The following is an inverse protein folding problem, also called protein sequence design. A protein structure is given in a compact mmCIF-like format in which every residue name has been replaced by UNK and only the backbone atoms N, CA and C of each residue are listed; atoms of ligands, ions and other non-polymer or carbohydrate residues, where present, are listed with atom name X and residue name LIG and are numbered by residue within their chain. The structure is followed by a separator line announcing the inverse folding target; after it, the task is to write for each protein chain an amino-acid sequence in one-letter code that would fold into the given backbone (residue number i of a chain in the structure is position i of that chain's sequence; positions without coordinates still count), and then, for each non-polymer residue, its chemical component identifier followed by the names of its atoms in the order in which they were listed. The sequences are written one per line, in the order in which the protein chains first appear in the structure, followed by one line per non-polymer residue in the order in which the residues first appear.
data_IF_014521591787
#
_entry.id   IF_014521591787
#
_cell.length_a   1.000
_cell.length_b   1.000
_cell.length_c   1.000
_cell.angle_alpha   90.00
_cell.angle_beta   90.00
_cell.angle_gamma   90.00
#
_symmetry.space_group_name_H-M   'P 1'
#
loop_
_entity.id
_entity.type
_entity.pdbx_description
1 polymer ?
#
# COMPACT_ATOMS: atom_id res chain seq x y z
N UNK A 1 -14.82 21.01 -24.99
CA UNK A 1 -15.05 20.08 -23.99
C UNK A 1 -15.51 21.17 -22.68
N UNK A 2 -16.59 21.07 -22.36
CA UNK A 2 -17.09 22.42 -20.76
C UNK A 2 -16.25 22.11 -20.15
N UNK A 3 -15.74 22.90 -19.03
CA UNK A 3 -15.08 22.93 -18.01
C UNK A 3 -15.58 21.77 -16.76
N UNK A 4 -16.95 21.28 -16.98
CA UNK A 4 -17.96 20.38 -15.98
C UNK A 4 -17.54 18.84 -16.52
N UNK A 5 -17.44 18.75 -18.02
CA UNK A 5 -16.93 17.62 -18.46
C UNK A 5 -15.51 16.66 -17.91
N UNK A 6 -15.15 18.21 -18.39
CA UNK A 6 -13.38 17.30 -16.95
C UNK A 6 -13.37 17.35 -15.76
N UNK A 7 -14.35 18.13 -15.09
CA UNK A 7 -14.15 18.28 -13.30
C UNK A 7 -15.25 16.41 -12.94
N UNK A 8 -16.00 16.10 -14.14
CA UNK A 8 -16.59 14.87 -13.90
C UNK A 8 -15.65 13.59 -14.55
N UNK A 9 -14.51 13.82 -15.17
CA UNK A 9 -13.79 12.83 -15.80
C UNK A 9 -12.33 12.46 -14.41
N UNK A 10 -12.36 13.79 -13.62
CA UNK A 10 -11.30 13.72 -12.44
C UNK A 10 -11.92 13.12 -11.04
N UNK A 11 -13.69 13.49 -11.13
CA UNK A 11 -14.29 13.40 -9.78
C UNK A 11 -14.40 11.77 -10.13
N UNK A 12 -13.47 10.66 -9.54
CA UNK A 12 -14.16 9.73 -9.33
C UNK A 12 -15.22 9.95 -8.10
N UNK A 13 -15.98 8.47 -7.93
CA UNK A 13 -17.05 8.79 -6.91
C UNK A 13 -16.14 7.66 -5.83
N UNK A 14 -15.90 9.06 -4.66
CA UNK A 14 -14.33 9.04 -3.84
C UNK A 14 -15.34 8.62 -2.25
N UNK A 15 -16.28 8.76 -2.27
CA UNK A 15 -17.43 7.57 -1.43
C UNK A 15 -17.14 5.97 -1.61
N UNK A 16 -17.46 5.73 -2.95
CA UNK A 16 -17.27 4.39 -3.33
C UNK A 16 -15.91 3.80 -3.04
N UNK A 17 -14.90 4.89 -3.72
CA UNK A 17 -13.59 4.25 -4.16
C UNK A 17 -13.37 3.78 -2.55
N UNK A 18 -13.45 4.56 -1.77
CA UNK A 18 -12.96 4.34 -0.42
C UNK A 18 -13.41 3.42 0.45
N UNK A 19 -14.69 2.87 0.91
CA UNK A 19 -15.61 1.98 0.93
C UNK A 19 -14.75 1.07 -0.06
N UNK A 20 -14.71 1.06 -1.47
CA UNK A 20 -13.84 -0.05 -1.42
C UNK A 20 -12.21 -0.54 -1.29
N UNK A 21 -11.98 0.75 -1.23
CA UNK A 21 -10.20 0.32 -0.45
C UNK A 21 -10.10 0.26 0.74
N UNK A 22 -10.93 0.28 1.85
CA UNK A 22 -10.85 -0.02 3.54
C UNK A 22 -11.04 -1.67 3.11
N UNK A 23 -11.81 -2.19 2.14
CA UNK A 23 -12.45 -3.19 1.97
C UNK A 23 -11.29 -4.28 1.81
N UNK A 24 -10.89 -3.66 0.14
CA UNK A 24 -9.54 -4.12 -0.25
C UNK A 24 -8.03 -4.11 0.53
N UNK A 25 -7.69 -3.01 1.26
CA UNK A 25 -7.19 -3.49 3.00
C UNK A 25 -6.92 -4.33 3.69
N UNK A 26 -8.35 -4.59 4.04
CA UNK A 26 -8.65 -5.60 5.01
C UNK A 26 -9.05 -7.00 4.55
N UNK A 27 -9.52 -6.98 3.20
CA UNK A 27 -8.99 -8.62 2.75
C UNK A 27 -7.70 -8.83 2.19
N UNK A 28 -6.86 -7.96 1.98
CA UNK A 28 -5.70 -8.30 1.97
C UNK A 28 -4.64 -8.83 3.50
N UNK A 29 -5.00 -7.63 4.32
CA UNK A 29 -4.64 -8.30 5.42
C UNK A 29 -4.46 -9.52 6.11
N UNK A 30 -6.47 -9.87 5.95
CA UNK A 30 -6.72 -11.32 6.77
C UNK A 30 -6.24 -12.27 5.83
N UNK A 31 -5.73 -11.75 4.48
CA UNK A 31 -5.36 -12.92 3.36
C UNK A 31 -4.27 -13.25 3.65
N UNK A 32 -2.84 -12.71 4.35
CA UNK A 32 -1.57 -12.69 5.26
C UNK A 32 -2.09 -13.88 6.50
N UNK A 33 -1.60 -15.17 6.37
CA UNK A 33 -1.66 -16.51 7.29
C UNK A 33 -0.92 -17.30 6.87
N UNK A 34 -0.84 -18.27 7.71
CA UNK A 34 0.09 -19.81 7.26
C UNK A 34 1.66 -19.86 7.55
N UNK A 35 2.22 -20.21 6.51
CA UNK A 35 3.49 -20.43 6.75
C UNK A 35 4.19 -19.06 6.28
N UNK A 36 5.59 -19.10 6.80
CA UNK A 36 6.40 -17.70 6.36
C UNK A 36 6.18 -17.46 5.04
N UNK A 37 6.84 -18.38 4.15
CA UNK A 37 6.99 -18.38 2.54
C UNK A 37 5.67 -17.76 2.44
N UNK A 38 4.48 -18.28 2.62
CA UNK A 38 3.28 -17.94 2.41
C UNK A 38 2.62 -16.66 3.09
N UNK A 39 3.00 -16.20 4.11
CA UNK A 39 2.67 -14.94 4.54
C UNK A 39 3.46 -13.69 3.77
N UNK A 40 4.90 -14.23 3.33
CA UNK A 40 5.86 -13.28 2.41
C UNK A 40 5.11 -12.73 1.12
N UNK A 41 4.62 -14.38 0.52
CA UNK A 41 4.34 -14.33 -0.56
C UNK A 41 2.90 -13.29 -1.23
N UNK A 42 1.93 -13.46 0.42
CA UNK A 42 0.91 -12.11 0.19
C UNK A 42 1.18 -11.00 0.59
N UNK A 43 2.06 -10.78 1.61
CA UNK A 43 2.47 -9.54 1.56
C UNK A 43 2.87 -8.92 0.58
N UNK A 44 3.90 -9.56 -0.39
CA UNK A 44 4.47 -9.04 -1.86
C UNK A 44 3.46 -8.77 -2.75
N UNK A 45 2.09 -9.56 -2.92
CA UNK A 45 1.34 -9.46 -3.91
C UNK A 45 0.15 -8.35 -3.15
N UNK A 46 0.09 -8.19 -1.71
CA UNK A 46 -0.97 -6.67 -1.19
C UNK A 46 -0.01 -5.66 -1.36
N UNK A 47 1.67 -5.69 -1.21
CA UNK A 47 2.26 -4.27 -1.77
C UNK A 47 2.40 -4.13 -2.66
N UNK A 48 2.39 -5.21 -4.20
CA UNK A 48 2.05 -4.84 -5.69
C UNK A 48 0.92 -3.96 -5.88
N UNK A 49 -0.29 -4.76 -5.21
CA UNK A 49 -1.87 -4.11 -5.63
C UNK A 49 -2.15 -2.94 -4.77
N UNK A 50 -1.42 -2.36 -3.71
CA UNK A 50 -1.56 -1.54 -2.91
C UNK A 50 -0.40 -0.29 -3.49
N UNK A 51 0.44 -0.82 -4.31
CA UNK A 51 1.46 0.37 -5.05
C UNK A 51 0.37 0.74 -6.37
N UNK A 52 -0.15 0.05 -6.99
CA UNK A 52 -0.98 0.31 -8.26
C UNK A 52 -1.66 1.32 -7.95
N UNK A 53 -2.91 1.61 -6.60
CA UNK A 53 -3.52 2.06 -6.35
C UNK A 53 -3.23 3.48 -5.91
N UNK A 54 -1.99 3.57 -5.54
CA UNK A 54 -1.43 4.76 -4.86
C UNK A 54 -0.73 5.43 -6.23
N UNK A 55 -0.01 4.73 -6.99
CA UNK A 55 0.41 5.41 -7.87
C UNK A 55 -0.95 6.00 -9.29
N UNK A 56 -1.90 5.40 -8.80
CA UNK A 56 -3.07 5.66 -9.54
C UNK A 56 -4.08 6.95 -8.79
N UNK A 57 -3.54 7.27 -7.53
CA UNK A 57 -4.15 8.26 -6.30
C UNK A 57 -3.23 9.76 -7.04
N UNK A 58 -1.70 9.09 -6.53
CA UNK A 58 -0.69 10.01 -6.98
C UNK A 58 -1.12 11.15 -8.62
N UNK A 59 -0.97 10.07 -9.70
CA UNK A 59 -1.07 10.73 -11.48
C UNK A 59 -2.05 11.57 -11.02
N UNK A 60 -3.29 11.30 -10.58
CA UNK A 60 -4.38 11.77 -10.93
C UNK A 60 -4.66 13.33 -9.73
N UNK A 61 -4.10 13.33 -8.36
CA UNK A 61 -3.51 14.68 -7.75
C UNK A 61 -2.57 15.55 -8.80
N UNK A 62 -1.48 14.88 -8.71
CA UNK A 62 -0.42 15.64 -9.82
C UNK A 62 -0.88 16.43 -10.96
N UNK A 63 -1.67 15.54 -11.60
CA UNK A 63 -2.72 16.39 -12.50
C UNK A 63 -3.50 17.53 -12.45
N UNK A 64 -4.42 17.09 -11.47
CA UNK A 64 -5.47 18.33 -10.74
C UNK A 64 -4.20 19.55 -10.00
N UNK A 65 -2.99 19.20 -9.71
CA UNK A 65 -2.18 20.31 -9.00
C UNK A 65 -2.12 21.10 -10.11
N UNK A 66 -1.53 20.60 -11.26
CA UNK A 66 -0.97 21.21 -12.71
C UNK A 66 -2.49 21.64 -13.54
N UNK A 67 -3.53 21.78 -13.31
CA UNK A 67 -4.85 22.34 -14.26
C UNK A 67 -5.01 23.60 -13.64
N UNK A 68 -4.56 24.37 -14.53
CA UNK A 68 -4.61 25.98 -14.26
C UNK A 68 -6.63 26.20 -14.99
N UNK A 69 -7.09 25.69 -15.20
CA UNK A 69 -8.48 25.14 -16.13
C UNK A 69 -9.45 25.51 -15.05
N UNK A 70 -9.24 24.73 -13.77
CA UNK A 70 -10.09 24.11 -12.89
C UNK A 70 -10.46 25.42 -12.04
N UNK A 71 -11.73 25.75 -11.18
CA UNK A 71 -11.88 26.92 -10.60
C UNK A 71 -10.74 26.21 -9.10
N UNK A 72 -10.48 27.55 -8.16
CA UNK A 72 -9.81 27.45 -6.88
C UNK A 72 -10.09 26.34 -6.06
N UNK A 73 -11.89 26.61 -5.85
CA UNK A 73 -11.81 25.62 -4.63
C UNK A 73 -12.08 24.42 -5.50
N UNK A 74 -12.78 24.34 -6.59
CA UNK A 74 -13.23 22.56 -6.96
C UNK A 74 -11.74 21.84 -6.87
N UNK A 75 -10.72 22.52 -7.29
CA UNK A 75 -9.23 22.06 -7.57
C UNK A 75 -8.62 21.63 -5.50
N UNK A 76 -8.97 22.42 -5.16
CA UNK A 76 -8.81 22.37 -3.31
C UNK A 76 -9.46 21.45 -3.25
N UNK A 77 -10.46 21.11 -3.41
CA UNK A 77 -11.26 20.09 -2.71
C UNK A 77 -11.54 18.72 -3.31
N UNK A 78 -10.83 18.96 -4.54
CA UNK A 78 -10.76 17.40 -5.41
C UNK A 78 -9.57 16.70 -4.44
N UNK A 79 -8.10 18.07 -4.85
CA UNK A 79 -7.13 17.80 -4.18
C UNK A 79 -6.99 17.12 -2.55
N UNK A 80 -7.71 17.20 -1.39
CA UNK A 80 -8.24 16.89 -0.32
C UNK A 80 -8.86 15.51 -0.42
N UNK A 81 -9.67 15.36 -0.90
CA UNK A 81 -10.27 13.90 -1.68
C UNK A 81 -9.34 12.99 -1.84
N UNK A 82 -8.18 13.37 -2.36
CA UNK A 82 -7.29 12.32 -2.76
C UNK A 82 -5.86 12.20 -1.89
N UNK A 83 -5.89 13.05 -0.88
CA UNK A 83 -4.82 13.26 -0.23
C UNK A 83 -5.52 12.38 0.76
N UNK A 84 -6.59 12.47 1.20
CA UNK A 84 -7.39 11.64 1.96
C UNK A 84 -7.14 10.00 1.26
N UNK A 85 -7.77 9.40 0.52
CA UNK A 85 -6.91 8.45 -0.06
C UNK A 85 -5.81 8.33 0.20
N UNK A 86 -4.73 8.66 0.32
CA UNK A 86 -3.43 8.48 0.50
C UNK A 86 -3.29 8.45 1.77
N UNK A 87 -3.42 8.98 2.76
CA UNK A 87 -3.27 9.02 3.86
C UNK A 87 -4.08 7.48 4.53
N UNK A 88 -4.54 6.91 4.31
CA UNK A 88 -5.11 5.46 4.46
C UNK A 88 -4.05 4.75 3.68
N UNK A 89 -3.85 4.52 2.37
CA UNK A 89 -2.70 3.65 1.76
C UNK A 89 -1.57 3.83 2.19
N UNK A 90 -0.90 4.81 2.62
CA UNK A 90 0.73 5.05 3.02
C UNK A 90 0.73 3.87 4.31
N UNK A 91 0.64 4.42 5.15
CA UNK A 91 0.67 3.52 6.67
C UNK A 91 0.67 2.33 6.31
N UNK A 92 -0.22 1.46 5.51
CA UNK A 92 -0.61 -0.11 5.28
C UNK A 92 0.80 -0.19 4.31
N UNK A 93 1.09 0.76 3.12
CA UNK A 93 2.27 0.39 2.27
C UNK A 93 3.64 -0.02 3.01
N UNK A 94 3.51 1.30 4.46
CA UNK A 94 5.19 1.18 5.14
C UNK A 94 4.73 -0.08 5.84
N UNK A 95 3.80 -0.59 6.36
CA UNK A 95 3.66 -1.99 7.03
C UNK A 95 4.08 -3.30 6.53
N UNK A 96 3.60 -2.92 5.07
CA UNK A 96 3.87 -4.62 4.09
C UNK A 96 5.51 -4.30 3.80
N UNK A 97 5.90 -2.65 3.67
CA UNK A 97 7.61 -2.72 3.18
C UNK A 97 8.55 -3.41 4.41
N UNK A 98 7.81 -3.41 5.65
CA UNK A 98 8.12 -3.56 6.90
C UNK A 98 8.89 -5.13 7.03
N UNK A 99 7.21 -5.80 6.77
CA UNK A 99 6.87 -7.33 6.91
C UNK A 99 8.31 -7.61 5.80
N UNK A 100 8.27 -7.05 4.52
CA UNK A 100 9.26 -7.84 3.36
C UNK A 100 10.90 -7.47 3.61
N UNK A 101 10.92 -6.14 4.67
CA UNK A 101 12.49 -6.18 4.60
C UNK A 101 12.90 -6.25 5.79
N UNK A 102 11.78 -7.32 6.85
CA UNK A 102 12.33 -7.98 8.29
C UNK A 102 12.81 -9.76 7.17
N UNK A 103 11.80 -9.97 6.49
CA UNK A 103 12.01 -11.06 5.53
C UNK A 103 12.91 -11.51 4.59
N UNK A 104 13.50 -10.09 4.00
CA UNK A 104 14.64 -10.04 3.27
C UNK A 104 15.83 -10.25 4.65
N UNK A 105 16.05 -9.43 5.88
CA UNK A 105 17.10 -9.41 6.76
C UNK A 105 17.27 -11.08 7.54
N UNK A 106 15.77 -11.47 7.43
CA UNK A 106 16.36 -13.11 7.54
C UNK A 106 16.54 -13.96 6.80
N UNK A 107 16.28 -13.99 5.54
CA UNK A 107 17.16 -15.09 4.22
C UNK A 107 18.52 -14.36 4.34
N UNK A 108 18.86 -12.75 4.36
CA UNK A 108 20.92 -13.07 4.37
C UNK A 108 21.30 -13.45 5.30
N UNK A 109 20.82 -13.08 6.98
CA UNK A 109 21.25 -14.05 7.83
C UNK A 109 21.45 -15.39 7.98
N UNK A 110 20.11 -16.27 7.31
CA UNK A 110 20.42 -17.53 7.09
C UNK A 110 21.40 -17.73 5.77
N UNK A 111 21.74 -17.04 4.60
CA UNK A 111 22.46 -17.35 3.65
C UNK A 111 23.90 -17.15 4.58
N UNK A 112 24.02 -16.34 5.04
CA UNK A 112 25.39 -15.71 5.74
C UNK A 112 25.84 -16.88 6.71
N UNK A 113 24.85 -17.99 7.48
CA UNK A 113 24.93 -18.84 8.17
C UNK A 113 25.28 -17.73 9.95
N UNK A 114 24.64 -16.80 9.86
CA UNK A 114 24.10 -16.16 11.24
C UNK A 114 22.91 -16.34 11.49
N UNK A 115 23.10 -17.80 12.58
CA UNK A 115 21.81 -18.48 12.86
C UNK A 115 22.05 -17.67 14.04
N UNK A 116 21.97 -17.10 14.82
CA UNK A 116 22.14 -16.36 16.41
C UNK A 116 21.15 -14.70 15.80
N UNK A 117 21.39 -14.55 14.25
CA UNK A 117 20.25 -12.92 14.11
C UNK A 117 19.20 -13.60 13.56
N UNK A 118 19.71 -15.02 12.93
CA UNK A 118 18.52 -15.48 12.00
C UNK A 118 17.20 -16.44 13.58
N UNK A 119 17.42 -16.37 13.96
CA UNK A 119 16.66 -17.12 15.61
C UNK A 119 15.86 -15.97 15.96
N UNK A 120 16.74 -14.43 16.33
CA UNK A 120 16.61 -13.45 16.64
C UNK A 120 15.17 -12.84 15.83
N UNK A 121 15.47 -13.01 14.86
CA UNK A 121 14.50 -12.31 13.72
C UNK A 121 13.10 -13.90 13.86
N UNK A 122 13.44 -14.90 13.50
CA UNK A 122 12.46 -15.59 13.88
C UNK A 122 11.60 -15.66 15.21
N UNK A 123 11.98 -15.65 16.06
CA UNK A 123 11.46 -15.46 17.26
C UNK A 123 10.54 -14.05 17.33
N UNK A 124 10.88 -12.76 16.81
CA UNK A 124 10.50 -11.40 16.81
C UNK A 124 8.85 -11.71 15.49
N UNK A 125 9.43 -12.69 14.90
CA UNK A 125 8.18 -12.78 13.59
C UNK A 125 7.41 -13.73 13.59
N UNK A 126 7.35 -13.95 15.35
CA UNK A 126 6.49 -15.71 15.46
C UNK A 126 6.45 -16.94 14.61
N UNK A 127 8.01 -17.30 14.30
CA UNK A 127 8.11 -18.15 13.59
C UNK A 127 8.63 -19.35 13.89
N UNK A 128 8.04 -20.94 13.69
CA UNK A 128 8.56 -22.02 14.39
C UNK A 128 10.09 -21.79 13.06
N UNK A 129 10.98 -22.38 14.33
CA UNK A 129 12.03 -22.17 14.46
C UNK A 129 12.51 -22.60 12.59
N UNK A 130 13.26 -22.81 11.84
CA UNK A 130 13.69 -23.06 10.82
C UNK A 130 14.66 -24.20 11.00
N UNK A 131 14.39 -25.77 11.55
CA UNK A 131 15.47 -26.55 11.93
C UNK A 131 16.55 -26.37 10.86
N UNK A 132 17.77 -27.03 11.41
CA UNK A 132 19.06 -26.72 10.69
C UNK A 132 19.31 -28.45 9.93
#
# INVERSE_FOLDING_TARGET
MSQIAYIQELTIDFEQYHTNLVADLQRWDNAIDGTIGNRVFQTFCALNRLHFKIVFVERRKALIQHMSSLPAEARAELLSEYERLLELMYPMREWYETIRDDHRALQTARSNGDWETARELEEELDLEPGHA
#
